data_IF_146216123062
#
_entry.id   IF_146216123062
#
_cell.length_a   1.000
_cell.length_b   1.000
_cell.length_c   1.000
_cell.angle_alpha   90.00
_cell.angle_beta   90.00
_cell.angle_gamma   90.00
#
_symmetry.space_group_name_H-M   'P 1'
#
loop_
_entity.id
_entity.type
_entity.pdbx_description
1 polymer ?
#
# COMPACT_ATOMS: atom_id res chain seq x y z
N UNK A 1 27.38 4.19 -17.05
CA UNK A 1 26.80 5.44 -16.71
C UNK A 1 25.49 5.69 -16.52
N UNK A 2 24.22 5.58 -17.63
CA UNK A 2 22.90 6.01 -17.24
C UNK A 2 22.65 5.29 -15.68
N UNK A 3 22.81 4.55 -15.43
CA UNK A 3 22.31 3.43 -14.43
C UNK A 3 22.76 4.11 -12.92
N UNK A 4 24.15 4.34 -12.64
CA UNK A 4 24.53 5.05 -12.02
C UNK A 4 23.76 6.31 -11.89
N UNK A 5 23.49 7.27 -12.91
CA UNK A 5 22.84 8.60 -12.73
C UNK A 5 21.46 8.21 -12.31
N UNK A 6 20.62 7.45 -12.38
CA UNK A 6 19.35 7.28 -12.50
C UNK A 6 19.13 6.98 -11.16
N UNK A 7 19.61 5.28 -10.02
CA UNK A 7 20.03 5.17 -9.01
C UNK A 7 20.52 5.58 -7.76
N UNK A 8 21.34 6.74 -8.34
CA UNK A 8 21.84 7.15 -7.03
C UNK A 8 22.93 5.98 -5.99
N UNK A 9 22.61 5.32 -5.99
CA UNK A 9 23.64 4.44 -5.62
C UNK A 9 24.47 2.87 -6.58
N UNK A 10 25.63 3.27 -6.34
CA UNK A 10 26.98 2.23 -7.33
C UNK A 10 26.54 0.69 -6.89
N UNK A 11 25.64 0.39 -6.04
CA UNK A 11 25.31 -0.80 -5.85
C UNK A 11 24.48 -1.48 -6.42
N UNK A 12 23.31 -0.65 -6.66
CA UNK A 12 22.36 -1.13 -7.74
C UNK A 12 22.88 -0.99 -9.02
N UNK A 13 23.66 -0.14 -9.04
CA UNK A 13 24.03 0.02 -10.89
C UNK A 13 24.77 -1.10 -11.44
N UNK A 14 25.64 -1.61 -10.46
CA UNK A 14 26.48 -2.56 -10.31
C UNK A 14 25.45 -4.07 -10.66
N UNK A 15 24.65 -4.03 -9.49
CA UNK A 15 23.68 -5.06 -9.43
C UNK A 15 22.71 -5.42 -10.94
N UNK A 16 22.16 -3.97 -11.58
CA UNK A 16 21.21 -4.18 -12.87
C UNK A 16 22.44 -3.74 -13.79
N UNK A 17 23.54 -3.94 -13.81
CA UNK A 17 24.31 -4.49 -15.17
C UNK A 17 24.69 -5.53 -15.37
N UNK A 18 24.97 -6.19 -14.07
CA UNK A 18 25.10 -7.79 -13.95
C UNK A 18 23.81 -8.16 -13.67
N UNK A 19 22.38 -7.94 -13.72
CA UNK A 19 21.51 -8.64 -14.20
C UNK A 19 21.04 -8.64 -15.70
N UNK A 20 21.39 -7.23 -16.19
CA UNK A 20 21.33 -7.98 -17.86
C UNK A 20 22.41 -8.42 -18.52
N UNK A 21 23.72 -8.53 -17.51
CA UNK A 21 24.56 -9.22 -18.68
C UNK A 21 23.87 -10.57 -18.92
N UNK A 22 23.38 -10.93 -17.50
CA UNK A 22 22.65 -12.56 -17.02
C UNK A 22 21.75 -12.61 -18.10
N UNK A 23 20.71 -11.71 -18.26
CA UNK A 23 19.69 -12.14 -19.13
C UNK A 23 19.98 -11.91 -20.41
N UNK A 24 20.96 -11.48 -21.27
CA UNK A 24 21.16 -11.58 -22.62
C UNK A 24 22.28 -12.90 -22.27
N UNK A 25 22.89 -13.15 -21.56
CA UNK A 25 23.80 -14.38 -21.70
C UNK A 25 22.60 -15.89 -21.63
N UNK A 26 21.30 -15.73 -20.99
CA UNK A 26 20.33 -16.64 -20.50
C UNK A 26 19.87 -16.43 -21.89
N UNK A 27 19.31 -15.95 -22.76
CA UNK A 27 18.71 -15.42 -23.88
C UNK A 27 19.43 -16.18 -25.00
N UNK A 28 20.80 -15.38 -25.15
CA UNK A 28 21.74 -16.32 -26.24
C UNK A 28 21.94 -17.64 -26.06
N UNK A 29 22.01 -17.91 -24.98
CA UNK A 29 22.14 -19.31 -24.34
C UNK A 29 20.89 -20.45 -25.07
N UNK A 30 19.93 -19.95 -24.34
CA UNK A 30 18.50 -20.48 -25.30
C UNK A 30 18.53 -20.27 -26.84
N UNK A 31 18.82 -19.23 -27.38
CA UNK A 31 19.13 -19.00 -29.19
C UNK A 31 19.92 -20.54 -29.41
N UNK A 32 21.22 -20.23 -28.83
CA UNK A 32 22.37 -21.24 -29.39
C UNK A 32 21.56 -23.13 -29.32
N UNK A 33 20.98 -23.09 -27.99
CA UNK A 33 20.68 -24.62 -27.50
C UNK A 33 19.58 -24.70 -29.18
N UNK A 34 18.27 -24.02 -28.87
CA UNK A 34 17.40 -24.30 -30.02
C UNK A 34 17.55 -24.24 -31.30
N UNK A 35 19.04 -23.67 -31.54
CA UNK A 35 19.95 -24.05 -32.99
C UNK A 35 20.33 -25.23 -32.90
N UNK A 36 21.35 -25.42 -32.11
CA UNK A 36 22.26 -26.68 -32.07
C UNK A 36 21.27 -27.61 -31.77
N UNK A 37 19.71 -27.61 -31.34
CA UNK A 37 18.67 -28.36 -31.03
C UNK A 37 18.53 -28.86 -32.65
N UNK A 38 17.91 -28.04 -32.86
CA UNK A 38 17.53 -27.76 -34.33
C UNK A 38 18.15 -28.70 -35.23
N UNK A 39 19.68 -28.61 -35.35
CA UNK A 39 20.37 -29.12 -36.23
C UNK A 39 20.80 -30.48 -36.28
N UNK A 40 20.75 -30.83 -34.48
CA UNK A 40 21.14 -32.25 -34.14
C UNK A 40 20.10 -32.95 -34.25
N UNK A 41 18.22 -32.47 -34.32
CA UNK A 41 17.01 -33.55 -33.79
C UNK A 41 16.94 -33.60 -35.77
N UNK A 42 17.38 -32.84 -36.83
CA UNK A 42 16.90 -32.87 -37.92
C UNK A 42 16.67 -34.01 -38.11
N UNK A 43 15.30 -34.59 -39.11
CA UNK A 43 14.91 -35.84 -39.79
C UNK A 43 15.46 -35.96 -40.81
N UNK A 44 16.16 -37.13 -41.42
CA UNK A 44 16.98 -37.58 -42.50
C UNK A 44 16.23 -37.30 -43.38
N UNK A 45 14.77 -37.42 -43.31
CA UNK A 45 13.73 -38.02 -44.35
C UNK A 45 12.94 -36.92 -45.13
N UNK A 46 13.48 -35.45 -44.73
CA UNK A 46 13.46 -34.44 -45.47
C UNK A 46 13.79 -34.29 -47.35
N UNK A 47 13.29 -33.85 -48.14
CA UNK A 47 13.99 -33.54 -49.11
C UNK A 47 15.14 -32.69 -49.14
N UNK A 48 15.79 -32.76 -50.34
CA UNK A 48 17.21 -31.83 -50.87
C UNK A 48 17.17 -30.39 -50.48
N UNK A 49 16.19 -29.66 -51.28
CA UNK A 49 15.75 -28.43 -50.92
C UNK A 49 15.19 -27.82 -49.51
N UNK A 50 14.79 -28.98 -49.04
CA UNK A 50 14.41 -28.28 -46.95
C UNK A 50 15.69 -28.39 -46.44
N UNK A 51 16.88 -29.62 -46.73
CA UNK A 51 17.96 -29.62 -46.05
C UNK A 51 18.93 -28.31 -46.52
N UNK A 52 18.84 -28.03 -47.82
CA UNK A 52 20.03 -27.43 -48.21
C UNK A 52 19.44 -26.01 -47.72
N UNK A 53 18.02 -25.52 -47.65
CA UNK A 53 17.74 -24.22 -46.87
C UNK A 53 18.33 -23.90 -45.81
N UNK A 54 18.09 -24.68 -44.80
CA UNK A 54 18.41 -24.76 -43.33
C UNK A 54 19.59 -24.82 -43.38
N UNK A 55 20.69 -25.65 -43.97
CA UNK A 55 22.36 -25.47 -43.82
C UNK A 55 22.82 -24.34 -44.05
N UNK A 56 21.61 -23.67 -44.90
CA UNK A 56 22.24 -21.98 -45.58
C UNK A 56 22.19 -21.43 -44.22
N UNK A 57 21.32 -21.59 -43.07
CA UNK A 57 21.02 -20.80 -42.09
C UNK A 57 22.43 -20.92 -41.43
N UNK A 58 22.85 -22.31 -41.37
CA UNK A 58 23.82 -22.33 -40.12
C UNK A 58 25.36 -22.32 -40.82
N UNK A 59 25.42 -21.73 -41.78
CA UNK A 59 26.88 -21.52 -42.58
C UNK A 59 27.96 -20.77 -41.75
N UNK A 60 29.00 -21.21 -41.39
CA UNK A 60 30.19 -20.52 -40.56
C UNK A 60 29.83 -18.87 -41.44
N UNK A 61 30.14 -17.68 -40.23
CA UNK A 61 30.16 -16.83 -40.78
C UNK A 61 28.48 -15.86 -41.24
N UNK A 62 27.30 -16.41 -40.86
CA UNK A 62 26.49 -15.42 -41.45
C UNK A 62 25.66 -15.30 -40.36
N UNK A 63 24.98 -14.10 -40.71
CA UNK A 63 24.16 -12.98 -39.52
C UNK A 63 23.01 -13.86 -38.77
N UNK A 64 23.07 -14.68 -39.42
CA UNK A 64 20.97 -15.50 -38.86
C UNK A 64 21.23 -15.35 -37.71
N UNK A 65 22.05 -15.75 -36.32
CA UNK A 65 22.24 -15.60 -35.16
C UNK A 65 21.94 -14.24 -34.71
N UNK A 66 22.19 -13.20 -35.69
CA UNK A 66 22.21 -11.95 -34.60
C UNK A 66 20.54 -11.49 -35.13
N UNK A 67 20.29 -12.01 -36.66
CA UNK A 67 18.23 -11.71 -36.37
C UNK A 67 18.01 -12.70 -36.09
N UNK A 68 18.36 -13.94 -35.64
CA UNK A 68 17.40 -14.11 -34.55
C UNK A 68 17.03 -13.67 -33.35
N UNK A 69 18.21 -13.32 -32.61
CA UNK A 69 18.51 -12.51 -31.37
C UNK A 69 18.00 -11.40 -31.45
N UNK A 70 18.32 -10.64 -32.33
CA UNK A 70 17.19 -9.05 -32.78
C UNK A 70 15.72 -9.45 -32.51
N UNK A 71 15.52 -10.26 -33.45
CA UNK A 71 13.33 -10.83 -33.42
C UNK A 71 13.33 -10.94 -31.93
N UNK A 72 13.74 -12.09 -31.59
CA UNK A 72 13.47 -12.64 -30.33
C UNK A 72 13.59 -12.00 -28.71
N UNK A 73 14.29 -10.35 -29.07
CA UNK A 73 14.68 -9.31 -28.26
C UNK A 73 13.62 -8.39 -28.50
N UNK A 74 13.39 -8.37 -29.38
CA UNK A 74 12.07 -7.78 -29.79
C UNK A 74 10.67 -8.26 -29.60
N UNK A 75 10.33 -9.22 -29.98
CA UNK A 75 9.05 -10.41 -29.35
C UNK A 75 9.45 -10.30 -27.78
N UNK A 76 10.31 -10.64 -27.47
CA UNK A 76 10.44 -10.32 -25.64
C UNK A 76 9.88 -8.97 -25.06
N UNK A 77 10.33 -8.05 -25.91
CA UNK A 77 10.03 -6.60 -25.52
C UNK A 77 8.49 -6.32 -25.63
N UNK A 78 8.22 -6.85 -26.35
CA UNK A 78 6.57 -6.38 -27.05
C UNK A 78 5.68 -7.48 -25.94
N UNK A 79 6.33 -9.12 -25.89
CA UNK A 79 5.32 -9.92 -24.97
C UNK A 79 5.44 -8.98 -23.08
N UNK A 80 6.52 -8.76 -23.21
CA UNK A 80 6.93 -7.70 -21.17
C UNK A 80 6.16 -7.03 -21.15
N UNK A 81 5.79 -6.18 -22.49
CA UNK A 81 4.49 -4.91 -22.18
C UNK A 81 3.42 -5.60 -22.03
N UNK A 82 2.95 -6.53 -23.01
CA UNK A 82 1.43 -7.05 -23.08
C UNK A 82 1.15 -7.49 -21.40
N UNK A 83 2.41 -8.38 -20.88
CA UNK A 83 2.30 -8.86 -19.45
C UNK A 83 2.22 -7.93 -18.23
N UNK A 84 2.92 -6.66 -18.56
CA UNK A 84 3.06 -6.00 -17.63
C UNK A 84 1.54 -5.29 -17.96
N UNK A 85 0.70 -4.79 -18.85
CA UNK A 85 -0.76 -4.30 -19.33
C UNK A 85 -1.55 -5.51 -18.95
N UNK A 86 -1.18 -6.38 -19.04
CA UNK A 86 -2.29 -7.56 -18.04
C UNK A 86 -2.30 -7.70 -16.74
N UNK A 87 -0.84 -8.06 -16.34
CA UNK A 87 -0.73 -7.27 -14.83
C UNK A 87 -1.56 -5.66 -14.10
N UNK A 88 -1.28 -5.04 -14.97
CA UNK A 88 -1.89 -4.11 -14.74
C UNK A 88 -3.42 -3.78 -14.58
N UNK A 89 -4.08 -4.31 -15.58
CA UNK A 89 -5.68 -5.02 -15.43
C UNK A 89 -5.95 -5.31 -14.67
N UNK A 90 -5.32 -7.02 -14.37
CA UNK A 90 -5.58 -7.49 -13.48
C UNK A 90 -5.33 -6.99 -11.99
N UNK A 91 -4.95 -5.95 -11.35
CA UNK A 91 -4.65 -5.53 -10.36
C UNK A 91 -6.20 -4.98 -10.34
N UNK A 92 -6.36 -3.98 -11.48
CA UNK A 92 -7.15 -2.43 -11.51
C UNK A 92 -8.70 -3.63 -11.39
N UNK A 93 -8.91 -4.65 -11.63
CA UNK A 93 -9.95 -5.43 -12.22
C UNK A 93 -10.27 -6.01 -10.58
N UNK A 94 -9.06 -6.40 -9.85
CA UNK A 94 -9.56 -6.90 -8.93
C UNK A 94 -9.92 -5.84 -7.43
N UNK A 95 -10.18 -4.57 -7.98
CA UNK A 95 -10.11 -3.81 -7.01
C UNK A 95 -12.10 -3.22 -7.10
N UNK A 96 -12.86 -4.03 -8.23
CA UNK A 96 -14.40 -3.65 -8.85
C UNK A 96 -15.00 -5.44 -8.19
N UNK A 97 -14.63 -5.69 -7.40
CA UNK A 97 -15.24 -6.86 -7.17
C UNK A 97 -16.65 -6.15 -6.30
N UNK A 98 -18.39 -6.34 -6.50
CA UNK A 98 -19.63 -5.54 -6.77
C UNK A 98 -19.72 -5.39 -4.64
N UNK A 99 -19.05 -6.17 -4.18
CA UNK A 99 -19.13 -6.02 -2.63
C UNK A 99 -18.06 -4.63 -2.29
N UNK A 100 -17.47 -3.81 -2.82
CA UNK A 100 -16.27 -2.96 -2.86
C UNK A 100 -16.96 -1.71 -2.68
N UNK A 101 -16.79 -0.78 -1.85
CA UNK A 101 -17.46 0.87 -1.87
C UNK A 101 -16.95 1.37 -3.12
N UNK A 102 -17.50 1.90 -4.00
CA UNK A 102 -16.95 3.14 -4.85
C UNK A 102 -17.48 4.57 -5.09
N UNK A 103 -17.40 4.96 -3.60
CA UNK A 103 -18.23 6.67 -3.54
C UNK A 103 -17.94 6.68 -2.35
N UNK A 104 -16.97 7.60 -2.13
CA UNK A 104 -16.76 7.74 -0.44
C UNK A 104 -17.27 9.27 -0.37
N UNK A 105 -17.72 10.07 0.25
CA UNK A 105 -18.04 11.00 0.94
C UNK A 105 -17.51 11.21 1.77
N UNK A 106 -16.91 12.64 1.89
CA UNK A 106 -15.84 12.88 3.00
C UNK A 106 -17.00 14.29 3.73
N UNK A 107 -16.51 15.04 4.53
CA UNK A 107 -17.11 16.35 5.18
C UNK A 107 -18.08 15.94 5.60
N UNK A 108 -18.98 15.23 5.52
CA UNK A 108 -20.09 14.70 6.53
C UNK A 108 -20.65 14.86 8.07
N UNK A 109 -20.80 16.17 8.20
CA UNK A 109 -21.37 16.62 9.91
C UNK A 109 -22.02 15.45 10.54
N UNK A 110 -21.79 15.00 11.64
CA UNK A 110 -22.68 14.82 12.34
C UNK A 110 -24.17 14.90 12.48
N UNK A 111 -24.21 16.39 12.65
CA UNK A 111 -25.83 16.61 12.57
C UNK A 111 -26.27 15.93 11.50
N UNK A 112 -25.96 16.26 10.14
CA UNK A 112 -25.99 15.88 8.72
C UNK A 112 -26.47 14.50 8.05
N UNK A 113 -25.62 13.57 8.84
CA UNK A 113 -25.38 12.03 8.82
C UNK A 113 -26.77 11.69 8.49
N UNK A 114 -27.69 11.33 9.33
CA UNK A 114 -28.52 10.85 9.09
C UNK A 114 -29.66 11.29 8.25
N UNK A 115 -29.34 13.10 7.68
CA UNK A 115 -30.07 13.39 6.59
C UNK A 115 -29.40 12.97 5.45
N UNK A 116 -27.95 12.47 5.06
CA UNK A 116 -27.78 12.61 3.93
C UNK A 116 -27.66 11.27 3.82
N UNK A 117 -27.45 10.27 4.70
CA UNK A 117 -28.22 8.64 4.89
C UNK A 117 -29.08 8.30 4.08
N UNK A 118 -30.36 9.05 4.36
CA UNK A 118 -31.40 8.92 4.21
C UNK A 118 -31.97 9.02 2.91
N UNK A 119 -31.34 10.34 2.43
CA UNK A 119 -31.46 10.61 1.00
C UNK A 119 -30.26 9.76 -0.08
N UNK A 120 -29.53 9.06 0.69
CA UNK A 120 -28.73 8.26 -0.24
C UNK A 120 -29.58 6.90 -0.60
N UNK A 121 -30.04 6.62 0.34
CA UNK A 121 -30.63 5.16 0.79
C UNK A 121 -32.37 5.32 0.06
N UNK A 122 -32.10 6.55 -0.30
CA UNK A 122 -33.69 7.33 -1.59
C UNK A 122 -33.25 6.95 -2.58
N UNK A 123 -31.62 7.11 -3.11
CA UNK A 123 -31.19 6.42 -4.49
C UNK A 123 -31.09 5.32 -4.60
N UNK A 124 -31.13 4.21 -3.81
CA UNK A 124 -30.66 2.86 -3.81
C UNK A 124 -29.19 2.48 -3.90
N UNK A 125 -28.51 3.39 -2.97
CA UNK A 125 -27.07 3.58 -2.71
C UNK A 125 -27.15 2.80 -1.15
N UNK A 126 -26.41 2.11 -1.17
CA UNK A 126 -26.47 1.28 0.60
C UNK A 126 -25.16 2.08 1.26
N UNK A 127 -25.57 2.72 2.41
CA UNK A 127 -24.42 2.79 3.37
C UNK A 127 -23.43 1.89 3.41
N UNK A 128 -22.38 1.79 3.06
CA UNK A 128 -21.58 0.46 3.71
C UNK A 128 -21.00 0.50 5.21
N UNK A 129 -20.50 2.04 5.31
CA UNK A 129 -19.80 2.10 6.51
C UNK A 129 -19.83 3.57 7.23
N UNK A 130 -20.04 4.28 7.83
CA UNK A 130 -20.15 5.32 8.71
C UNK A 130 -19.08 5.54 9.52
N UNK A 131 -18.13 6.28 9.39
CA UNK A 131 -16.60 6.33 10.01
C UNK A 131 -16.61 7.95 10.34
N UNK A 132 -16.05 7.77 11.75
CA UNK A 132 -15.95 9.26 12.48
C UNK A 132 -14.51 9.39 12.50
N UNK A 133 -14.17 10.48 11.92
CA UNK A 133 -12.84 11.37 11.48
C UNK A 133 -12.43 12.49 12.62
N UNK A 134 -11.64 12.19 13.52
CA UNK A 134 -10.96 13.27 14.65
C UNK A 134 -9.67 13.58 13.91
N UNK A 135 -9.77 14.81 14.11
CA UNK A 135 -7.69 15.13 13.14
C UNK A 135 -7.80 15.56 14.79
N UNK A 136 -6.17 15.51 14.92
CA UNK A 136 -5.52 15.82 16.20
C UNK A 136 -3.70 15.78 15.88
N UNK A 137 -3.06 16.57 16.77
CA UNK A 137 -1.95 16.56 16.62
C UNK A 137 -1.27 16.42 17.91
N UNK A 138 -0.06 15.44 17.71
CA UNK A 138 0.92 15.08 18.77
C UNK A 138 1.37 16.77 19.70
N UNK A 139 1.14 16.55 21.09
CA UNK A 139 1.48 17.60 21.77
C UNK A 139 2.50 16.93 22.61
N UNK A 140 2.82 16.02 23.36
CA UNK A 140 3.70 15.62 23.98
C UNK A 140 4.15 14.27 23.40
N UNK A 141 5.42 13.10 23.66
CA UNK A 141 5.93 12.01 23.96
C UNK A 141 6.61 11.67 24.62
N UNK A 142 6.47 10.84 25.52
CA UNK A 142 7.23 10.38 26.53
C UNK A 142 7.69 11.75 27.29
N UNK A 143 6.41 12.53 27.68
CA UNK A 143 6.81 13.55 28.68
C UNK A 143 7.63 15.05 28.15
N UNK A 144 7.88 14.73 27.00
CA UNK A 144 8.42 16.05 26.05
C UNK A 144 7.71 16.57 24.90
N UNK A 145 7.69 17.86 25.07
CA UNK A 145 6.61 18.96 24.29
C UNK A 145 7.47 18.22 22.67
N UNK A 146 6.12 18.20 22.05
CA UNK A 146 6.73 17.87 20.31
C UNK A 146 7.51 19.29 20.04
N UNK A 147 7.00 20.44 20.34
CA UNK A 147 8.22 21.54 20.12
C UNK A 147 9.37 21.14 20.81
N UNK A 148 9.70 21.00 21.83
CA UNK A 148 11.36 20.12 21.89
C UNK A 148 11.78 19.48 21.08
N UNK A 149 10.84 18.67 21.02
CA UNK A 149 11.43 17.86 20.11
C UNK A 149 11.95 17.74 18.80
N UNK A 150 11.15 19.01 18.06
CA UNK A 150 11.26 19.73 16.84
C UNK A 150 12.82 19.96 16.84
N UNK A 151 13.31 20.94 17.73
CA UNK A 151 14.39 21.88 17.79
C UNK A 151 15.65 20.76 17.88
N UNK A 152 15.34 19.32 18.59
CA UNK A 152 16.28 18.20 18.77
C UNK A 152 16.56 17.69 17.90
N UNK A 153 18.09 18.01 17.29
CA UNK A 153 18.66 17.19 16.07
C UNK A 153 19.40 15.75 16.49
N UNK A 154 19.25 15.15 18.09
CA UNK A 154 19.82 13.74 17.84
C UNK A 154 18.78 13.14 18.03
N UNK A 155 17.47 13.27 17.59
CA UNK A 155 16.73 12.31 18.02
C UNK A 155 16.49 11.31 16.89
N UNK A 156 16.16 10.22 17.04
CA UNK A 156 15.76 9.17 15.65
C UNK A 156 14.58 9.63 15.11
N UNK A 157 13.76 10.00 15.71
CA UNK A 157 12.07 10.01 14.79
C UNK A 157 12.14 11.43 14.04
N UNK A 158 10.96 10.80 13.26
CA UNK A 158 11.33 11.53 11.70
C UNK A 158 10.32 13.14 11.91
N UNK A 159 10.59 14.24 11.26
CA UNK A 159 9.99 15.19 11.51
C UNK A 159 8.57 15.65 11.37
N UNK A 160 7.76 14.07 10.47
CA UNK A 160 7.10 14.71 9.70
C UNK A 160 5.63 13.99 10.97
N UNK A 161 6.12 12.86 11.76
CA UNK A 161 5.50 12.58 13.15
C UNK A 161 4.52 13.81 14.12
N UNK A 162 5.89 14.99 14.17
CA UNK A 162 5.75 16.10 15.35
C UNK A 162 5.14 17.15 14.44
N UNK A 163 5.24 16.88 13.10
CA UNK A 163 3.87 18.59 12.31
C UNK A 163 2.50 17.93 11.72
N UNK A 164 2.59 16.62 11.53
CA UNK A 164 1.49 15.79 11.38
C UNK A 164 0.30 15.85 12.07
N UNK A 165 -0.95 16.59 11.47
CA UNK A 165 -2.69 16.56 11.35
C UNK A 165 -2.82 15.16 11.40
N UNK A 166 -2.70 13.84 12.47
CA UNK A 166 -3.37 12.87 12.72
C UNK A 166 -4.75 12.69 11.84
N UNK A 167 -5.32 11.99 11.36
CA UNK A 167 -6.44 11.79 11.40
C UNK A 167 -6.79 10.63 11.54
N UNK A 168 -7.28 10.24 13.01
CA UNK A 168 -8.25 8.89 13.81
C UNK A 168 -9.45 8.68 13.53
N UNK A 169 -9.76 7.48 13.90
CA UNK A 169 -11.29 7.14 13.89
C UNK A 169 -11.23 6.50 15.62
N UNK A 170 -12.62 5.96 15.44
CA UNK A 170 -13.28 5.79 16.73
C UNK A 170 -13.62 4.41 16.28
N UNK A 171 -13.75 2.75 17.09
CA UNK A 171 -14.54 1.77 16.58
C UNK A 171 -14.24 0.80 17.63
N UNK A 172 -15.02 -0.25 17.48
CA UNK A 172 -15.36 -1.55 18.95
C UNK A 172 -14.66 -2.63 17.89
N UNK A 173 -14.32 -2.63 16.77
CA UNK A 173 -13.74 -4.14 15.82
C UNK A 173 -12.62 -3.91 14.93
N UNK A 174 -11.99 -4.39 15.05
CA UNK A 174 -10.72 -4.80 13.68
C UNK A 174 -10.94 -4.74 12.46
N UNK A 175 -10.63 -4.26 11.15
CA UNK A 175 -11.35 -4.43 10.00
C UNK A 175 -10.40 -5.22 9.33
N UNK A 176 -10.95 -5.87 7.93
CA UNK A 176 -9.66 -6.91 7.45
C UNK A 176 -8.72 -5.94 6.77
N UNK A 177 -8.79 -5.38 6.90
CA UNK A 177 -7.49 -4.49 6.13
C UNK A 177 -5.87 -3.96 7.35
N UNK A 178 -6.88 -4.78 8.19
CA UNK A 178 -5.56 -4.15 9.48
C UNK A 178 -5.28 -5.65 10.62
N UNK A 179 -3.89 -5.82 10.63
CA UNK A 179 -3.43 -6.93 11.33
C UNK A 179 -2.97 -6.59 13.07
N UNK A 180 -3.24 -7.09 13.65
CA UNK A 180 -2.65 -6.94 15.34
C UNK A 180 -1.14 -7.60 15.19
N UNK A 181 -0.17 -6.58 15.30
CA UNK A 181 0.90 -7.28 15.66
C UNK A 181 1.24 -6.97 16.84
N UNK A 182 0.85 -6.68 17.78
CA UNK A 182 1.55 -6.68 18.83
C UNK A 182 0.45 -5.73 20.01
N UNK A 183 0.53 -6.29 21.08
CA UNK A 183 -0.42 -5.96 22.50
C UNK A 183 -1.85 -6.51 22.68
N UNK A 184 -3.29 -6.59 23.59
CA UNK A 184 -4.02 -6.65 23.56
C UNK A 184 -4.84 -5.44 22.85
N UNK A 185 -5.69 -6.24 22.22
CA UNK A 185 -7.11 -5.34 21.96
C UNK A 185 -7.96 -5.09 22.78
N UNK A 186 -8.11 -4.76 24.12
CA UNK A 186 -9.12 -4.38 25.02
C UNK A 186 -10.33 -3.28 24.36
N UNK A 187 -11.28 -4.29 24.26
CA UNK A 187 -12.64 -3.53 24.00
C UNK A 187 -13.52 -3.52 25.66
N UNK A 188 -13.19 -3.63 26.20
CA UNK A 188 -13.63 -3.29 27.75
C UNK A 188 -12.60 -2.54 28.59
N UNK A 189 -13.15 -0.95 28.98
CA UNK A 189 -12.69 -0.05 29.89
C UNK A 189 -12.88 -0.63 31.43
N UNK A 190 -11.98 -0.41 31.99
CA UNK A 190 -12.22 -0.18 33.50
C UNK A 190 -12.43 1.26 33.88
N UNK A 191 -12.95 1.30 35.12
CA UNK A 191 -13.08 2.86 35.51
C UNK A 191 -11.79 3.37 35.99
N UNK A 192 -11.49 4.47 35.41
CA UNK A 192 -9.76 4.97 35.55
C UNK A 192 -8.83 4.99 35.39
N UNK A 193 -8.92 3.67 34.37
CA UNK A 193 -7.65 3.73 33.50
C UNK A 193 -6.96 4.61 32.35
N UNK A 194 -5.75 4.72 31.93
CA UNK A 194 -5.27 5.77 31.20
C UNK A 194 -6.07 4.83 29.62
N UNK A 195 -5.86 6.10 28.81
CA UNK A 195 -6.94 5.97 27.46
C UNK A 195 -6.07 5.17 26.44
N UNK A 196 -6.24 3.92 25.94
CA UNK A 196 -5.67 2.92 25.36
C UNK A 196 -5.41 3.62 23.69
N UNK A 197 -4.68 3.65 22.94
CA UNK A 197 -4.47 3.93 21.71
C UNK A 197 -3.84 2.85 21.00
N UNK A 198 -4.43 2.93 19.56
CA UNK A 198 -3.47 1.57 19.14
C UNK A 198 -3.09 1.89 17.77
N UNK A 199 -2.02 2.02 17.61
CA UNK A 199 -0.70 2.96 16.21
C UNK A 199 -0.61 1.96 15.59
N UNK A 200 -0.29 2.66 14.47
CA UNK A 200 0.61 1.75 13.17
C UNK A 200 1.69 1.61 13.29
N UNK A 201 2.43 0.17 12.28
CA UNK A 201 3.56 0.30 12.37
C UNK A 201 4.34 0.90 11.85
N UNK A 202 4.05 1.76 11.04
CA UNK A 202 5.12 3.00 10.81
C UNK A 202 5.21 4.02 12.28
N UNK A 203 4.97 4.35 12.59
CA UNK A 203 4.78 4.63 14.27
C UNK A 203 5.73 3.65 14.86
N UNK A 204 5.83 2.86 14.94
CA UNK A 204 6.89 2.25 15.58
C UNK A 204 8.52 2.82 14.80
N UNK A 205 8.65 2.37 13.85
CA UNK A 205 9.87 2.85 13.11
C UNK A 205 9.80 4.38 13.65
N UNK A 206 9.49 5.65 13.87
CA UNK A 206 9.46 6.42 14.66
C UNK A 206 10.23 6.60 15.69
N UNK A 207 9.98 5.02 17.06
CA UNK A 207 10.19 5.21 18.17
C UNK A 207 9.33 5.36 19.65
N UNK A 208 8.34 4.69 19.08
CA UNK A 208 7.01 4.94 20.19
C UNK A 208 6.68 3.22 19.90
N UNK A 209 6.40 3.02 20.89
CA UNK A 209 6.50 1.53 21.20
C UNK A 209 4.86 1.34 22.39
N UNK A 210 4.89 0.37 22.71
CA UNK A 210 3.74 0.00 23.89
C UNK A 210 4.19 0.39 25.09
N UNK A 211 3.15 0.81 25.42
CA UNK A 211 3.00 1.32 27.33
C UNK A 211 3.73 3.21 27.23
N UNK A 212 3.85 3.28 25.72
CA UNK A 212 4.66 4.68 25.37
C UNK A 212 3.26 5.93 26.15
N UNK A 213 3.82 6.97 26.66
CA UNK A 213 2.62 8.13 26.83
C UNK A 213 2.47 9.15 25.24
N UNK A 214 1.61 9.35 25.20
CA UNK A 214 1.04 10.08 24.19
C UNK A 214 0.23 11.41 24.35
N UNK A 215 0.51 12.55 24.70
CA UNK A 215 -0.60 13.71 24.69
C UNK A 215 -0.79 14.00 23.63
N UNK A 216 -2.01 13.90 23.26
CA UNK A 216 -2.51 14.76 21.61
C UNK A 216 -3.74 15.87 22.19
N UNK A 217 -3.70 16.57 21.17
CA UNK A 217 -4.46 17.99 20.81
C UNK A 217 -5.41 17.63 19.82
N UNK A 218 -6.49 17.66 20.55
CA UNK A 218 -8.28 17.38 19.80
C UNK A 218 -8.40 18.50 19.65
N UNK A 219 -8.24 19.61 18.80
CA UNK A 219 -9.03 20.97 18.71
C UNK A 219 -8.81 21.57 20.19
N UNK A 220 -7.83 21.94 20.49
CA UNK A 220 -7.49 22.50 21.95
C UNK A 220 -7.44 22.08 22.89
N UNK A 221 -8.19 20.75 22.98
CA UNK A 221 -8.34 20.22 24.13
C UNK A 221 -7.54 18.87 24.18
N UNK A 222 -6.29 19.10 25.15
CA UNK A 222 -5.23 17.84 25.45
C UNK A 222 -5.96 16.67 26.09
N UNK A 223 -5.38 15.81 25.40
CA UNK A 223 -5.65 14.20 25.78
C UNK A 223 -4.77 13.56 25.94
N UNK A 224 -4.24 12.73 27.60
CA UNK A 224 -3.31 12.09 27.36
C UNK A 224 -4.00 10.07 27.23
N UNK A 225 -2.88 9.81 26.13
CA UNK A 225 -3.55 8.34 26.05
C UNK A 225 -2.42 7.45 26.30
N UNK A 226 -1.83 6.33 26.40
CA UNK A 226 -1.02 5.11 26.70
C UNK A 226 -1.14 4.15 25.31
N UNK A 227 -0.32 4.13 24.77
CA UNK A 227 0.17 2.83 23.45
C UNK A 227 -0.49 1.74 23.84
N UNK A 228 -1.49 1.06 23.58
CA UNK A 228 -1.87 -0.50 24.03
C UNK A 228 -1.82 -1.33 22.88
N UNK A 229 -1.91 -1.04 21.64
CA UNK A 229 -1.41 -2.36 20.44
C UNK A 229 -0.44 -1.87 19.72
N UNK A 230 -0.14 -2.46 18.96
CA UNK A 230 0.69 -1.70 17.35
C UNK A 230 0.00 -2.61 16.59
N UNK A 231 -0.19 -2.26 15.14
CA UNK A 231 -1.24 -2.57 14.14
C UNK A 231 -0.48 -2.12 12.81
N UNK A 232 -0.48 -3.69 11.63
CA UNK A 232 0.08 -3.42 10.51
C UNK A 232 -1.39 -3.09 9.62
N UNK A 233 -1.06 -2.19 8.64
CA UNK A 233 -2.57 -1.12 7.93
C UNK A 233 -1.93 -1.59 6.64
N UNK A 234 -2.54 -2.38 6.08
CA UNK A 234 -2.31 -2.36 4.36
C UNK A 234 -2.96 -1.60 3.67
N UNK A 235 -2.39 -0.50 3.20
CA UNK A 235 -2.48 1.00 2.47
C UNK A 235 -2.88 0.38 0.92
N UNK A 236 -2.98 -0.75 0.58
CA UNK A 236 -3.55 -1.14 -0.82
C UNK A 236 -4.90 -1.08 -0.99
N UNK A 237 -5.47 -1.71 -0.05
CA UNK A 237 -7.10 -1.57 0.12
C UNK A 237 -7.62 -0.27 0.30
N UNK A 238 -8.58 -0.35 -0.65
CA UNK A 238 -9.74 0.89 -0.47
C UNK A 238 -10.41 1.10 0.60
N UNK A 239 -10.13 0.81 1.79
CA UNK A 239 -10.66 0.89 3.06
C UNK A 239 -10.24 1.98 3.45
N UNK A 240 -11.10 2.72 4.17
CA UNK A 240 -10.14 3.78 4.58
C UNK A 240 -9.54 3.46 6.49
N UNK A 241 -8.19 3.74 5.64
CA UNK A 241 -7.09 3.26 7.36
C UNK A 241 -7.13 4.38 8.11
N UNK A 242 -6.36 4.32 9.15
CA UNK A 242 -5.99 5.48 9.93
C UNK A 242 -5.10 5.21 10.65
N UNK A 243 -3.63 5.88 11.02
CA UNK A 243 -2.84 6.06 11.35
C UNK A 243 -2.87 5.53 13.02
N UNK A 244 -3.63 6.67 13.43
CA UNK A 244 -4.18 6.51 14.53
C UNK A 244 -5.01 5.66 14.82
N UNK A 245 -5.93 4.98 16.00
CA UNK A 245 -7.17 4.66 16.21
C UNK A 245 -7.37 4.34 18.22
N UNK A 246 -8.47 5.42 18.26
CA UNK A 246 -8.76 5.11 19.81
C UNK A 246 -10.72 4.11 19.18
N UNK A 247 -10.38 3.14 21.05
CA UNK A 247 -11.91 2.49 21.43
C UNK A 247 -12.96 3.31 21.78
N UNK A 248 -13.98 3.09 21.48
CA UNK A 248 -15.24 3.90 21.61
C UNK A 248 -15.37 3.89 23.02
N UNK A 249 -15.36 2.89 24.08
CA UNK A 249 -15.36 2.83 25.21
C UNK A 249 -14.45 3.53 25.81
N UNK A 250 -13.71 4.28 25.73
CA UNK A 250 -12.94 5.11 26.43
C UNK A 250 -13.26 6.97 26.51
N UNK A 251 -14.03 7.17 25.15
CA UNK A 251 -14.55 8.60 25.03
C UNK A 251 -15.77 8.73 25.55
N UNK A 252 -16.90 7.61 25.47
CA UNK A 252 -18.31 7.85 26.41
C UNK A 252 -18.13 8.42 27.25
N UNK A 253 -17.05 8.65 28.20
CA UNK A 253 -17.56 9.31 29.83
C UNK A 253 -17.28 11.04 29.81
N UNK A 254 -16.21 11.08 29.11
CA UNK A 254 -15.88 13.00 28.90
C UNK A 254 -17.03 13.44 28.01
N UNK A 255 -17.89 14.31 28.75
CA UNK A 255 -18.83 14.71 28.01
C UNK A 255 -18.06 15.95 27.31
N UNK A 256 -17.23 16.35 27.74
CA UNK A 256 -16.27 17.69 26.61
C UNK A 256 -15.74 17.07 25.75
N UNK A 257 -15.11 16.09 25.80
CA UNK A 257 -14.53 15.70 24.75
C UNK A 257 -15.50 14.53 23.42
N UNK A 258 -16.39 13.88 24.17
CA UNK A 258 -17.81 13.22 23.49
C UNK A 258 -18.61 14.51 22.54
N UNK A 259 -18.76 15.59 23.01
CA UNK A 259 -19.03 17.18 22.25
C UNK A 259 -18.12 17.40 21.48
N UNK A 260 -16.69 17.52 21.83
CA UNK A 260 -15.67 17.86 20.62
C UNK A 260 -15.70 17.04 19.55
N UNK A 261 -15.66 15.67 19.35
CA UNK A 261 -15.58 14.29 18.56
C UNK A 261 -16.92 14.46 17.54
N UNK A 262 -17.89 14.62 18.66
CA UNK A 262 -19.45 14.71 17.84
C UNK A 262 -19.69 15.95 16.97
N UNK A 263 -19.06 16.92 17.11
CA UNK A 263 -18.55 18.20 15.75
C UNK A 263 -17.65 18.02 14.90
N UNK A 264 -17.27 16.28 14.66
CA UNK A 264 -16.40 15.79 13.65
C UNK A 264 -17.33 15.29 12.03
N UNK A 265 -16.67 15.51 11.10
CA UNK A 265 -16.52 15.26 9.81
C UNK A 265 -16.67 13.34 10.05
N UNK A 266 -17.60 12.99 9.54
CA UNK A 266 -17.79 11.65 9.16
C UNK A 266 -17.33 11.15 7.61
N UNK A 267 -17.33 10.07 7.41
CA UNK A 267 -16.59 9.82 6.04
C UNK A 267 -17.52 8.46 5.94
N UNK A 268 -18.49 8.80 4.97
CA UNK A 268 -19.50 8.10 4.47
C UNK A 268 -18.99 6.84 3.19
N UNK A 269 -18.89 5.97 3.12
CA UNK A 269 -18.42 5.10 2.21
C UNK A 269 -19.68 4.15 1.68
N UNK A 270 -20.03 4.24 0.34
CA UNK A 270 -21.25 4.30 -0.18
C UNK A 270 -20.58 2.87 -1.37
N UNK A 271 -21.70 2.13 -2.07
CA UNK A 271 -21.79 1.00 -2.62
C UNK A 271 -22.47 1.77 -3.74
N UNK A 272 -21.97 1.23 -4.72
CA UNK A 272 -23.44 1.92 -6.05
C UNK A 272 -23.39 0.96 -6.61
N UNK A 273 -24.89 -0.08 -7.24
CA UNK A 273 -24.86 -1.42 -7.44
C UNK A 273 -24.84 -0.57 -9.05
N UNK A 274 -23.82 -1.38 -9.70
CA UNK A 274 -23.91 -1.17 -11.19
C UNK A 274 -24.75 -2.48 -11.84
N UNK A 275 -26.37 -2.04 -11.56
CA UNK A 275 -27.26 -2.72 -12.67
C UNK A 275 -26.86 -2.88 -13.78
N UNK A 276 -26.26 -4.12 -14.08
CA UNK A 276 -26.21 -4.85 -15.83
C UNK A 276 -27.96 -5.19 -15.79
#
# INVERSE_FOLDING_TARGET
MFSFWLLGDALYALGFMLATLVAFAVLTGVALLFIKGIKTYFPKRWGFAARQSLLNLFRPNNQTVVLVVAIGLGTCLISTLYFTKDILLAKTEVGQSSSNANIIILDVQSDQQETVEARIKAKGLPVVNSIPIVTMRIHKIKGRLANDLRQDSTKQMRNWILNHEFRSTYRDAMIDSEELLEGEWTSHTTPNAPILVSIADNLVEDGIDIGDNITFNVQGVLMETTVGSIRKVDWRQLQPNFNLFFLLAHLSKHHNLVSSLQMQQMKLVLQHYSAI
#
